data_IF_244381583944
#
_entry.id   IF_244381583944
#
_cell.length_a   1.000
_cell.length_b   1.000
_cell.length_c   1.000
_cell.angle_alpha   90.00
_cell.angle_beta   90.00
_cell.angle_gamma   90.00
#
_symmetry.space_group_name_H-M   'P 1'
#
loop_
_entity.id
_entity.type
_entity.pdbx_description
1 polymer ?
#
# COMPACT_ATOMS: atom_id res chain seq x y z
N UNK A 1 -28.72 61.42 -7.06
CA UNK A 1 -27.58 61.95 -6.19
C UNK A 1 -27.47 60.66 -5.86
N UNK A 2 -26.67 59.93 -5.72
CA UNK A 2 -25.16 59.96 -5.66
C UNK A 2 -24.36 59.44 -4.50
N UNK A 3 -23.23 58.20 -4.35
CA UNK A 3 -22.90 57.76 -3.26
C UNK A 3 -23.55 57.00 -2.42
N UNK A 4 -22.48 56.27 -1.68
CA UNK A 4 -21.63 55.27 -2.04
C UNK A 4 -21.08 54.27 -0.94
N UNK A 5 -21.23 52.96 -2.06
CA UNK A 5 -21.18 51.49 -0.38
C UNK A 5 -19.38 52.29 -0.16
N UNK A 6 -19.71 52.14 1.02
CA UNK A 6 -17.92 51.64 1.76
C UNK A 6 -18.01 50.20 2.59
N UNK A 7 -17.62 49.27 1.59
CA UNK A 7 -16.78 47.61 2.04
C UNK A 7 -16.01 47.97 3.09
N UNK A 8 -16.00 47.45 4.36
CA UNK A 8 -15.00 47.56 5.00
C UNK A 8 -14.22 46.17 4.99
N UNK A 9 -13.01 45.81 4.34
CA UNK A 9 -12.47 44.63 4.46
C UNK A 9 -10.79 44.34 5.09
N UNK A 10 -11.77 43.37 5.75
CA UNK A 10 -10.42 42.89 7.46
C UNK A 10 -9.45 42.29 6.66
N UNK A 11 -8.22 42.97 6.88
CA UNK A 11 -6.50 42.31 6.73
C UNK A 11 -6.76 41.19 7.16
N UNK A 12 -6.08 40.55 5.36
CA UNK A 12 -5.30 39.10 5.24
C UNK A 12 -4.25 39.09 5.54
N UNK A 13 -3.40 39.14 6.43
CA UNK A 13 -2.45 38.79 6.93
C UNK A 13 -1.42 37.87 5.83
N UNK A 14 -0.97 38.66 5.11
CA UNK A 14 0.03 37.75 4.88
C UNK A 14 0.43 36.45 4.27
N UNK A 15 -0.25 35.79 3.17
CA UNK A 15 0.64 34.84 2.53
C UNK A 15 1.81 35.03 1.50
N UNK A 16 2.99 34.96 1.89
CA UNK A 16 3.92 34.97 1.29
C UNK A 16 4.03 34.76 -0.41
N UNK A 17 3.65 36.09 -0.99
CA UNK A 17 3.36 35.61 -2.68
C UNK A 17 4.60 35.26 -3.28
N UNK A 18 5.23 34.21 -3.31
CA UNK A 18 6.74 33.87 -4.31
C UNK A 18 6.36 34.99 -5.76
N UNK A 19 7.85 35.52 -5.75
CA UNK A 19 7.74 36.39 -7.21
C UNK A 19 7.17 35.60 -7.90
N UNK A 20 6.77 36.16 -9.32
CA UNK A 20 5.66 35.41 -10.80
C UNK A 20 7.13 35.75 -11.26
N UNK A 21 7.82 34.28 -11.43
CA UNK A 21 8.89 34.02 -12.73
C UNK A 21 8.03 34.95 -14.20
N UNK A 22 8.56 36.25 -14.56
CA UNK A 22 8.33 36.92 -15.94
C UNK A 22 9.46 36.12 -16.84
N UNK A 23 9.04 36.21 -18.08
CA UNK A 23 9.81 35.86 -19.32
C UNK A 23 11.23 35.39 -19.32
N UNK A 24 12.25 34.54 -19.70
CA UNK A 24 13.69 34.82 -19.59
C UNK A 24 13.88 35.09 -20.88
N UNK A 25 14.41 36.49 -20.67
CA UNK A 25 15.99 36.98 -21.51
C UNK A 25 17.17 35.54 -20.98
N UNK A 26 17.94 35.09 -22.38
CA UNK A 26 19.35 35.04 -22.71
C UNK A 26 20.25 35.78 -22.11
N UNK A 27 21.00 35.33 -21.26
CA UNK A 27 22.41 35.63 -21.57
C UNK A 27 22.77 36.59 -20.46
N UNK A 28 23.94 36.33 -19.63
CA UNK A 28 25.01 36.98 -19.20
C UNK A 28 25.71 35.72 -17.46
N UNK A 29 26.69 35.45 -18.43
CA UNK A 29 27.75 34.67 -17.56
C UNK A 29 27.61 35.86 -16.05
N UNK A 30 28.05 35.32 -15.05
CA UNK A 30 28.14 36.14 -14.25
C UNK A 30 28.87 35.23 -12.97
N UNK A 31 30.35 35.35 -12.57
CA UNK A 31 30.65 35.64 -11.83
C UNK A 31 30.68 34.48 -10.39
N UNK A 32 31.61 33.28 -10.80
CA UNK A 32 31.62 32.60 -9.46
C UNK A 32 32.31 33.21 -8.38
N UNK A 33 31.08 33.37 -7.05
CA UNK A 33 31.17 33.64 -5.55
C UNK A 33 32.12 32.61 -5.42
N UNK A 34 32.60 33.24 -3.73
CA UNK A 34 33.44 32.06 -3.51
C UNK A 34 32.21 30.83 -2.93
N UNK A 35 32.66 29.53 -3.09
CA UNK A 35 31.54 28.72 -2.32
C UNK A 35 32.19 28.83 -1.03
N UNK A 36 31.32 29.10 -0.41
CA UNK A 36 31.06 28.89 1.17
C UNK A 36 31.36 27.15 1.46
N UNK A 37 32.14 26.94 1.72
CA UNK A 37 32.33 25.26 2.56
C UNK A 37 31.82 25.62 3.51
N UNK A 38 30.28 25.00 3.19
CA UNK A 38 29.46 25.04 4.99
C UNK A 38 30.17 23.97 5.55
N UNK A 39 31.12 23.97 6.46
CA UNK A 39 31.20 23.05 7.53
C UNK A 39 30.49 22.81 8.01
N UNK A 40 29.32 21.82 7.57
CA UNK A 40 28.45 20.67 8.24
C UNK A 40 29.25 19.43 8.91
N UNK A 41 30.52 20.11 9.85
CA UNK A 41 30.97 19.14 10.61
C UNK A 41 30.42 18.91 12.15
N UNK A 42 29.20 18.94 11.98
CA UNK A 42 28.48 18.04 13.41
C UNK A 42 27.36 16.96 12.86
N UNK A 43 28.53 16.16 12.56
CA UNK A 43 27.70 14.68 12.37
C UNK A 43 28.42 13.94 13.91
N UNK A 44 27.61 14.47 14.71
CA UNK A 44 27.95 13.94 16.16
C UNK A 44 28.02 12.21 15.85
N UNK A 45 29.48 11.73 16.53
CA UNK A 45 29.97 10.61 16.45
C UNK A 45 29.11 9.87 17.19
N UNK A 46 27.88 9.77 17.41
CA UNK A 46 27.08 9.01 18.69
C UNK A 46 27.24 7.32 18.15
N UNK A 47 27.86 6.85 18.52
CA UNK A 47 28.60 5.15 18.82
C UNK A 47 27.68 4.77 17.38
N UNK A 48 28.09 3.57 16.77
CA UNK A 48 27.09 3.57 15.86
C UNK A 48 26.54 1.56 16.37
N UNK A 49 27.07 1.85 17.45
CA UNK A 49 26.60 0.52 17.99
C UNK A 49 24.96 0.32 18.25
N UNK A 50 24.70 -0.23 17.02
CA UNK A 50 23.08 -0.61 17.74
C UNK A 50 22.98 -1.00 19.36
N UNK A 51 22.31 -1.03 19.93
CA UNK A 51 21.91 -0.66 21.61
C UNK A 51 20.56 -1.51 21.25
N UNK A 52 20.21 -2.59 22.22
CA UNK A 52 19.06 -3.25 22.09
C UNK A 52 17.84 -2.27 21.50
N UNK A 53 17.66 -1.59 22.66
CA UNK A 53 16.51 -0.35 22.42
C UNK A 53 16.20 0.29 20.78
N UNK A 54 17.71 0.50 20.25
CA UNK A 54 18.01 0.83 18.92
C UNK A 54 17.37 0.12 17.23
N UNK A 55 18.12 -1.33 18.29
CA UNK A 55 17.14 -2.30 17.44
C UNK A 55 15.58 -2.14 17.26
N UNK A 56 15.34 -2.59 18.12
CA UNK A 56 13.43 -2.54 18.38
C UNK A 56 13.22 -1.09 17.61
N UNK A 57 13.19 -0.16 17.74
CA UNK A 57 13.13 1.25 17.47
C UNK A 57 13.32 1.76 16.36
N UNK A 58 14.16 1.05 15.36
CA UNK A 58 14.61 0.60 13.92
C UNK A 58 13.51 0.13 13.39
N UNK A 59 13.46 -1.14 14.08
CA UNK A 59 12.54 -1.92 13.04
C UNK A 59 10.86 -1.65 13.47
N UNK A 60 10.55 -0.96 14.32
CA UNK A 60 9.14 -0.62 14.95
C UNK A 60 9.29 0.73 13.46
N UNK A 61 10.04 1.66 13.56
CA UNK A 61 9.85 2.63 12.34
C UNK A 61 9.98 2.25 11.20
N UNK A 62 10.42 1.45 10.59
CA UNK A 62 10.48 0.07 9.11
C UNK A 62 9.60 -0.12 8.88
N UNK A 63 8.53 -0.89 9.83
CA UNK A 63 7.24 -1.41 10.32
C UNK A 63 6.16 -0.50 9.99
N UNK A 64 6.16 0.83 10.79
CA UNK A 64 5.09 1.64 10.29
C UNK A 64 5.16 2.31 9.15
N UNK A 65 6.03 2.62 8.26
CA UNK A 65 6.90 3.08 7.22
C UNK A 65 5.87 2.05 6.22
N UNK A 66 6.06 0.70 6.05
CA UNK A 66 5.69 -0.23 5.55
C UNK A 66 4.37 -0.60 5.32
N UNK A 67 3.58 -0.09 6.92
CA UNK A 67 2.10 -0.58 7.16
C UNK A 67 1.52 0.86 6.40
N UNK A 68 1.95 1.65 6.33
CA UNK A 68 1.30 3.20 5.99
C UNK A 68 1.65 2.98 3.93
N UNK A 69 2.93 2.13 3.43
CA UNK A 69 2.84 2.37 2.24
C UNK A 69 1.67 1.16 1.61
N UNK A 70 2.08 0.08 2.52
CA UNK A 70 0.83 -0.71 2.25
C UNK A 70 -0.72 -0.19 2.33
N UNK A 71 -1.33 0.01 3.30
CA UNK A 71 -2.18 0.94 2.99
C UNK A 71 -2.65 2.08 1.78
N UNK A 72 -1.79 2.68 1.53
CA UNK A 72 -1.83 3.71 0.49
C UNK A 72 -1.99 2.91 -0.94
N UNK A 73 -0.84 1.65 -1.09
CA UNK A 73 -1.16 0.99 -1.97
C UNK A 73 -2.31 0.43 -2.57
N UNK A 74 -3.01 -0.52 -1.15
CA UNK A 74 -4.43 -1.15 -1.98
C UNK A 74 -5.85 -0.07 -1.99
N UNK A 75 -5.50 1.14 -1.14
CA UNK A 75 -6.17 2.15 -1.26
C UNK A 75 -6.44 2.74 -2.59
N UNK A 76 -5.32 3.17 -3.51
CA UNK A 76 -5.15 3.28 -4.76
C UNK A 76 -5.04 2.42 -6.07
N UNK A 77 -5.15 1.19 -5.82
CA UNK A 77 -4.83 0.21 -6.42
C UNK A 77 -5.80 0.15 -7.32
N UNK A 78 -6.87 0.29 -7.12
CA UNK A 78 -8.67 0.37 -8.25
C UNK A 78 -8.80 2.15 -8.75
N UNK A 79 -8.38 2.91 -7.84
CA UNK A 79 -8.47 4.56 -8.06
C UNK A 79 -7.42 5.40 -8.96
N UNK A 80 -6.26 4.80 -8.91
CA UNK A 80 -4.75 5.44 -9.46
C UNK A 80 -4.64 4.47 -11.11
N UNK A 81 -4.09 5.02 -12.08
CA UNK A 81 -3.47 4.55 -13.02
C UNK A 81 -2.25 5.07 -13.51
N UNK A 82 -1.55 4.11 -13.94
CA UNK A 82 0.09 4.63 -14.96
C UNK A 82 1.44 5.02 -14.11
N UNK A 83 1.68 5.77 -13.94
CA UNK A 83 2.61 6.26 -13.29
C UNK A 83 2.29 7.00 -11.64
N UNK A 84 1.10 7.06 -11.36
CA UNK A 84 0.86 7.39 -10.18
C UNK A 84 0.97 6.02 -9.06
N UNK A 85 0.45 5.01 -10.23
CA UNK A 85 0.16 3.20 -9.25
C UNK A 85 1.54 2.75 -9.51
N UNK A 86 2.21 3.15 -10.24
CA UNK A 86 4.11 2.53 -10.26
C UNK A 86 4.71 3.51 -9.27
N UNK A 87 4.50 4.51 -8.79
CA UNK A 87 5.22 5.50 -7.21
C UNK A 87 5.17 4.47 -6.21
N UNK A 88 3.90 4.66 -6.14
CA UNK A 88 2.97 3.85 -4.95
C UNK A 88 3.17 2.29 -4.59
N UNK A 89 3.53 1.55 -6.21
CA UNK A 89 4.17 0.09 -5.91
C UNK A 89 5.20 0.07 -5.86
N UNK A 90 6.07 1.00 -6.12
CA UNK A 90 7.78 0.91 -5.93
C UNK A 90 8.01 1.60 -4.24
N UNK A 91 7.58 2.40 -3.82
CA UNK A 91 7.36 2.85 -2.34
C UNK A 91 7.31 1.50 -1.49
N UNK A 92 5.74 0.64 -1.71
CA UNK A 92 4.98 -0.66 -0.98
C UNK A 92 6.76 -1.70 -1.12
N UNK A 93 7.27 -1.52 -2.34
CA UNK A 93 8.46 -2.89 -2.43
C UNK A 93 9.35 -2.29 -2.00
N UNK A 94 10.32 -1.08 -2.03
CA UNK A 94 10.94 -0.38 -1.79
C UNK A 94 10.53 -0.38 0.15
N UNK A 95 10.40 -0.28 0.89
CA UNK A 95 9.79 -0.65 2.33
C UNK A 95 9.73 -1.99 3.18
N UNK A 96 9.09 -2.76 1.77
CA UNK A 96 8.99 -4.33 2.41
C UNK A 96 10.44 -4.84 1.91
N UNK A 97 11.46 -4.54 1.44
CA UNK A 97 12.79 -4.85 0.88
C UNK A 97 13.46 -3.85 1.98
N UNK A 98 13.34 -3.32 2.67
CA UNK A 98 14.18 -2.19 3.68
C UNK A 98 13.70 -2.93 5.07
N UNK A 99 12.84 -3.56 5.29
CA UNK A 99 12.35 -4.60 6.22
C UNK A 99 13.29 -5.68 6.30
N UNK A 100 13.75 -6.59 4.98
CA UNK A 100 14.00 -7.96 4.88
C UNK A 100 15.50 -7.67 4.91
N UNK A 101 15.79 -6.53 4.60
CA UNK A 101 17.47 -6.34 4.39
C UNK A 101 17.34 -5.68 5.75
N UNK A 102 17.02 -5.17 6.64
CA UNK A 102 17.19 -4.92 8.05
C UNK A 102 17.28 -6.39 8.66
N UNK A 103 16.33 -7.36 8.21
CA UNK A 103 16.54 -8.61 9.29
C UNK A 103 17.47 -9.22 8.94
N UNK A 104 18.25 -9.45 7.86
CA UNK A 104 19.22 -10.31 6.77
C UNK A 104 20.57 -9.23 7.75
N UNK A 105 20.43 -8.11 8.14
CA UNK A 105 21.74 -7.63 8.16
C UNK A 105 22.01 -8.15 9.96
N UNK A 106 21.23 -7.98 10.71
CA UNK A 106 21.58 -8.32 12.06
C UNK A 106 22.21 -9.43 12.37
N UNK A 107 22.69 -8.92 13.26
CA UNK A 107 23.76 -10.36 13.84
C UNK A 107 23.00 -10.99 14.91
N UNK A 108 23.17 -12.76 15.15
CA UNK A 108 22.75 -13.54 16.12
C UNK A 108 21.73 -12.64 17.04
N UNK A 109 22.80 -12.37 18.02
CA UNK A 109 22.64 -11.49 19.14
C UNK A 109 21.51 -10.47 18.94
N UNK A 110 21.42 -10.11 17.81
CA UNK A 110 20.72 -9.14 17.34
C UNK A 110 18.62 -9.65 17.10
N UNK A 111 18.97 -10.87 16.70
CA UNK A 111 18.13 -11.45 16.06
C UNK A 111 16.85 -11.57 17.19
N UNK A 112 17.99 -12.03 18.26
CA UNK A 112 17.19 -12.82 19.86
C UNK A 112 16.58 -11.92 20.55
N UNK A 113 17.29 -10.58 20.34
CA UNK A 113 16.45 -9.35 20.67
C UNK A 113 14.99 -9.02 20.15
N UNK A 114 15.05 -9.41 18.85
CA UNK A 114 13.62 -9.15 17.87
C UNK A 114 13.32 -9.66 18.24
N UNK A 115 13.18 -11.61 18.13
CA UNK A 115 12.65 -12.47 18.65
C UNK A 115 11.72 -12.39 19.66
N UNK A 116 12.76 -11.74 20.88
CA UNK A 116 11.70 -12.34 22.21
C UNK A 116 10.57 -11.21 21.84
N UNK A 117 10.49 -9.82 21.30
CA UNK A 117 9.72 -9.43 21.12
C UNK A 117 8.92 -9.51 19.86
N UNK A 118 8.54 -10.00 19.00
CA UNK A 118 7.94 -10.53 17.85
C UNK A 118 7.24 -11.65 18.54
N UNK A 119 7.90 -12.38 19.40
CA UNK A 119 7.21 -14.09 19.46
C UNK A 119 6.61 -13.43 21.15
N UNK A 120 6.92 -12.15 21.68
CA UNK A 120 6.43 -12.42 23.03
C UNK A 120 5.81 -12.98 23.63
N UNK A 121 4.19 -12.97 23.23
CA UNK A 121 3.20 -14.00 23.24
C UNK A 121 3.22 -15.59 22.56
N UNK A 122 3.11 -16.05 23.79
CA UNK A 122 2.55 -18.01 23.38
C UNK A 122 1.43 -17.77 22.13
N UNK A 123 1.27 -18.66 20.92
CA UNK A 123 0.08 -18.89 20.44
C UNK A 123 -0.79 -19.57 21.48
N UNK A 124 -2.06 -18.87 20.96
CA UNK A 124 -3.28 -19.25 22.30
C UNK A 124 -3.45 -20.72 21.48
N UNK A 125 -3.35 -21.49 22.25
CA UNK A 125 -3.69 -23.70 21.95
C UNK A 125 -4.66 -24.14 22.78
N UNK A 126 -5.24 -23.03 23.54
CA UNK A 126 -6.19 -23.50 24.62
C UNK A 126 -7.30 -24.36 24.17
N UNK A 127 -7.74 -23.92 22.80
CA UNK A 127 -9.05 -25.11 22.10
C UNK A 127 -8.51 -26.07 21.51
N UNK A 128 -7.24 -26.16 20.94
CA UNK A 128 -6.38 -26.94 20.28
C UNK A 128 -6.22 -28.00 21.62
N UNK A 129 -5.74 -27.88 22.31
CA UNK A 129 -5.43 -28.62 23.73
C UNK A 129 -6.85 -29.21 24.10
N UNK A 130 -8.24 -28.48 24.68
CA UNK A 130 -9.11 -28.95 24.92
C UNK A 130 -9.48 -29.62 23.82
N UNK A 131 -9.74 -29.86 23.07
CA UNK A 131 -10.27 -30.49 21.69
C UNK A 131 -9.32 -31.58 21.52
N UNK A 132 -8.05 -32.12 22.18
CA UNK A 132 -7.33 -33.18 21.16
C UNK A 132 -6.80 -33.00 19.75
N UNK A 133 -7.25 -31.35 19.00
CA UNK A 133 -6.72 -31.34 18.16
C UNK A 133 -4.75 -31.25 17.69
N UNK A 134 -4.41 -31.75 17.17
CA UNK A 134 -2.97 -31.29 16.77
C UNK A 134 -3.24 -29.77 16.31
N UNK A 135 -1.83 -29.02 16.77
CA UNK A 135 -1.58 -27.66 16.06
C UNK A 135 -1.05 -27.25 14.63
N UNK A 136 -1.26 -28.55 14.25
CA UNK A 136 -0.93 -28.21 12.40
C UNK A 136 -2.29 -28.21 12.18
N UNK A 137 -2.02 -27.42 10.87
CA UNK A 137 -3.00 -27.33 9.87
C UNK A 137 -3.45 -28.43 8.66
N UNK A 138 -4.13 -28.74 7.95
CA UNK A 138 -4.32 -30.26 7.29
C UNK A 138 -3.57 -29.57 6.25
N UNK A 139 -2.60 -30.46 5.42
CA UNK A 139 -2.07 -29.93 4.24
C UNK A 139 -2.53 -30.43 3.06
N UNK A 140 -2.90 -28.71 2.58
CA UNK A 140 -4.34 -28.79 1.76
C UNK A 140 -3.39 -28.38 0.37
N UNK A 141 -3.14 -29.35 -0.35
CA UNK A 141 -3.07 -29.53 -1.90
C UNK A 141 -3.37 -28.11 -2.25
N UNK A 142 -2.03 -27.55 -3.12
CA UNK A 142 -2.05 -26.12 -3.87
C UNK A 142 -2.81 -26.33 -5.33
N UNK A 143 -2.09 -27.76 -6.21
CA UNK A 143 -2.60 -28.14 -7.45
C UNK A 143 -3.09 -29.57 -7.74
N UNK A 144 -4.31 -29.55 -8.09
CA UNK A 144 -5.27 -30.36 -8.41
C UNK A 144 -6.48 -30.04 -8.80
N UNK A 145 -7.62 -30.69 -9.62
CA UNK A 145 -8.58 -30.46 -9.61
C UNK A 145 -9.63 -30.51 -8.53
N UNK A 146 -9.93 -29.37 -8.07
CA UNK A 146 -10.61 -28.91 -6.98
C UNK A 146 -12.06 -28.71 -7.15
N UNK A 147 -13.10 -29.45 -6.44
CA UNK A 147 -14.69 -29.04 -6.78
C UNK A 147 -14.53 -27.48 -6.49
N UNK A 148 -15.40 -26.67 -7.08
CA UNK A 148 -15.85 -25.03 -7.33
C UNK A 148 -16.67 -25.51 -6.27
N UNK A 149 -16.23 -24.53 -5.30
CA UNK A 149 -17.52 -24.43 -3.95
C UNK A 149 -18.41 -23.46 -4.69
N UNK A 150 -18.56 -22.73 -5.97
CA UNK A 150 -19.40 -22.39 -6.09
C UNK A 150 -20.62 -22.70 -7.26
N UNK A 151 -20.20 -24.12 -7.75
CA UNK A 151 -20.92 -25.01 -8.47
C UNK A 151 -22.17 -25.53 -7.19
N UNK A 152 -23.15 -26.07 -7.51
CA UNK A 152 -24.29 -27.06 -6.79
C UNK A 152 -23.83 -28.21 -7.40
N UNK A 153 -24.38 -29.37 -6.88
CA UNK A 153 -24.05 -30.73 -7.31
C UNK A 153 -24.78 -31.24 -8.38
N UNK A 154 -26.46 -30.37 -8.52
CA UNK A 154 -27.37 -30.22 -9.38
C UNK A 154 -26.32 -29.63 -11.06
N UNK A 155 -25.64 -28.86 -11.15
CA UNK A 155 -25.13 -27.87 -12.27
C UNK A 155 -23.43 -29.22 -12.18
N UNK A 156 -22.93 -29.46 -11.65
CA UNK A 156 -22.10 -30.23 -11.94
C UNK A 156 -22.49 -31.64 -12.80
N UNK A 157 -23.27 -32.36 -12.04
CA UNK A 157 -24.31 -33.31 -12.69
C UNK A 157 -24.69 -32.91 -13.87
N UNK A 158 -25.81 -32.01 -14.03
CA UNK A 158 -26.22 -32.07 -15.60
C UNK A 158 -25.17 -31.43 -16.74
N UNK A 159 -25.63 -32.36 -17.38
CA UNK A 159 -25.20 -32.55 -19.14
C UNK A 159 -25.66 -31.76 -20.32
N UNK A 160 -25.42 -30.24 -20.41
CA UNK A 160 -25.88 -29.52 -21.56
C UNK A 160 -25.13 -29.51 -22.38
N UNK A 161 -24.43 -30.42 -23.20
CA UNK A 161 -23.56 -30.54 -24.13
C UNK A 161 -24.54 -31.31 -25.33
N UNK A 162 -25.63 -31.70 -24.96
CA UNK A 162 -26.36 -32.56 -26.00
C UNK A 162 -27.96 -31.34 -25.67
N UNK A 163 -28.24 -30.53 -25.25
CA UNK A 163 -29.17 -29.44 -25.31
C UNK A 163 -28.64 -28.65 -26.44
N UNK A 164 -30.13 -28.98 -27.23
CA UNK A 164 -30.09 -28.37 -28.68
C UNK A 164 -31.32 -27.68 -28.82
N UNK A 165 -32.04 -27.61 -27.42
CA UNK A 165 -33.17 -26.65 -27.65
C UNK A 165 -32.24 -25.22 -27.51
N UNK A 166 -32.17 -24.92 -28.79
CA UNK A 166 -31.87 -23.39 -29.59
C UNK A 166 -33.40 -22.54 -28.68
N UNK A 167 -33.15 -21.46 -27.70
CA UNK A 167 -33.99 -20.71 -27.84
C UNK A 167 -34.83 -19.61 -28.89
N UNK A 168 -35.01 -20.42 -29.40
CA UNK A 168 -35.81 -19.92 -30.87
C UNK A 168 -37.14 -19.29 -30.97
N UNK A 169 -37.10 -18.52 -29.91
CA UNK A 169 -38.28 -17.21 -29.84
C UNK A 169 -38.17 -16.78 -31.31
N UNK A 170 -38.84 -16.83 -32.32
CA UNK A 170 -38.96 -15.59 -33.14
C UNK A 170 -39.67 -14.10 -33.21
N UNK A 171 -39.35 -13.54 -33.71
CA UNK A 171 -40.03 -12.32 -33.08
C UNK A 171 -41.65 -12.18 -33.12
N UNK A 172 -41.87 -13.35 -34.36
CA UNK A 172 -43.78 -13.64 -34.39
C UNK A 172 -44.32 -14.38 -32.84
N UNK A 173 -43.40 -15.48 -32.57
CA UNK A 173 -43.64 -15.60 -31.14
C UNK A 173 -43.90 -14.81 -30.04
N UNK A 174 -42.70 -13.56 -30.15
CA UNK A 174 -42.87 -12.59 -28.76
C UNK A 174 -44.05 -11.77 -29.50
N UNK A 175 -44.61 -11.46 -30.64
CA UNK A 175 -45.33 -10.83 -30.70
C UNK A 175 -47.13 -11.19 -30.36
N UNK A 176 -47.19 -12.41 -30.46
CA UNK A 176 -47.82 -13.27 -29.56
C UNK A 176 -48.27 -13.59 -28.45
N UNK A 177 -47.22 -13.80 -27.81
CA UNK A 177 -47.33 -13.49 -26.80
C UNK A 177 -47.46 -12.15 -25.97
N UNK A 178 -47.27 -10.73 -26.70
CA UNK A 178 -47.32 -9.97 -26.27
C UNK A 178 -48.63 -8.75 -26.69
N UNK A 179 -49.52 -10.17 -27.64
CA UNK A 179 -50.58 -9.16 -28.19
C UNK A 179 -50.60 -7.90 -28.83
N UNK A 180 -49.28 -7.99 -30.06
CA UNK A 180 -49.31 -6.87 -30.34
C UNK A 180 -48.93 -7.39 -32.00
#
# INVERSE_FOLDING_TARGET
>A
MSGEDKSKSKNFKGKGRRPRRGPRKPGAKTKQGPKKEGSSANKSRRPKSLTPARILQKYDNLLEQHIVARRKFYEMHGRAQGRQLEKIENNFRSTLEAIRRFETNLKDWQIEVLKEKIDRYPADRQFSSTHGLEPKGEEVAFSGEFEDPHLLPTQIEADFSNDTEESTGTIEDYKKYKGL
#
